data_IF_754857064753
#
_entry.id   IF_754857064753
#
_cell.length_a   1.000
_cell.length_b   1.000
_cell.length_c   1.000
_cell.angle_alpha   90.00
_cell.angle_beta   90.00
_cell.angle_gamma   90.00
#
_symmetry.space_group_name_H-M   'P 1'
#
loop_
_entity.id
_entity.type
_entity.pdbx_description
1 polymer ?
#
# COMPACT_ATOMS: atom_id res chain seq x y z
N UNK A 1 -29.92 -13.30 -17.17
CA UNK A 1 -28.58 -14.29 -16.19
C UNK A 1 -27.63 -12.60 -16.18
N UNK A 2 -28.11 -11.91 -15.36
CA UNK A 2 -28.01 -12.02 -13.86
C UNK A 2 -26.64 -11.21 -13.45
N UNK A 3 -26.69 -9.98 -13.32
CA UNK A 3 -25.49 -9.42 -13.32
C UNK A 3 -24.71 -9.66 -11.69
N UNK A 4 -23.26 -9.21 -11.52
CA UNK A 4 -22.80 -9.12 -10.39
C UNK A 4 -21.30 -9.09 -10.26
N UNK A 5 -20.59 -7.89 -10.68
CA UNK A 5 -19.51 -7.04 -10.47
C UNK A 5 -19.90 -5.56 -9.66
N UNK A 6 -19.58 -6.41 -8.22
CA UNK A 6 -19.98 -5.11 -7.11
C UNK A 6 -18.74 -4.42 -7.20
N UNK A 7 -18.70 -2.93 -7.66
CA UNK A 7 -17.96 -1.63 -7.50
C UNK A 7 -16.93 -2.20 -5.85
N UNK A 8 -15.80 -2.43 -5.95
CA UNK A 8 -14.73 -2.08 -4.71
C UNK A 8 -14.46 -0.88 -4.58
N UNK A 9 -15.41 0.28 -4.37
CA UNK A 9 -15.01 1.58 -4.11
C UNK A 9 -14.20 1.51 -2.90
N UNK A 10 -12.80 2.15 -2.65
CA UNK A 10 -12.68 2.76 -1.90
C UNK A 10 -13.03 3.63 -1.00
N UNK A 11 -13.27 3.63 0.10
CA UNK A 11 -14.27 4.87 0.80
C UNK A 11 -13.36 5.63 0.92
N UNK A 12 -11.98 5.83 0.65
CA UNK A 12 -11.24 7.24 1.02
C UNK A 12 -10.42 6.93 -0.31
N UNK A 13 -10.96 8.20 -0.99
CA UNK A 13 -10.23 8.86 -2.43
C UNK A 13 -9.39 9.58 -1.54
N UNK A 14 -7.95 9.42 -1.57
CA UNK A 14 -6.56 10.32 -1.40
C UNK A 14 -6.08 10.48 -2.97
N UNK A 15 -6.77 12.09 -3.47
CA UNK A 15 -5.95 12.12 -4.33
C UNK A 15 -4.02 12.23 -3.98
N UNK A 16 -3.77 11.36 -5.20
CA UNK A 16 -2.09 11.21 -5.27
C UNK A 16 -1.75 13.04 -6.03
N UNK A 17 -1.26 13.41 -4.75
CA UNK A 17 -0.01 14.43 -5.59
C UNK A 17 0.84 14.71 -6.36
N UNK A 18 0.72 15.78 -7.34
CA UNK A 18 1.65 15.21 -8.24
C UNK A 18 3.18 16.60 -7.88
N UNK A 19 4.54 15.45 -7.36
CA UNK A 19 5.52 16.76 -7.55
C UNK A 19 6.21 16.61 -8.91
N UNK A 20 6.30 17.41 -9.40
CA UNK A 20 7.01 17.89 -10.72
C UNK A 20 8.57 17.87 -10.68
N UNK A 21 9.21 17.25 -11.02
CA UNK A 21 10.63 17.44 -11.54
C UNK A 21 10.72 17.82 -12.98
N UNK A 22 10.86 19.62 -13.20
CA UNK A 22 10.99 19.27 -14.33
C UNK A 22 11.62 20.97 -14.11
N UNK A 23 13.14 20.71 -14.70
CA UNK A 23 13.66 22.95 -14.95
C UNK A 23 13.22 22.98 -16.15
N UNK A 24 12.27 23.75 -16.20
CA UNK A 24 11.68 25.05 -17.06
C UNK A 24 10.24 26.02 -16.57
N UNK A 25 10.75 27.05 -16.82
CA UNK A 25 9.84 28.32 -16.85
C UNK A 25 9.41 28.15 -15.30
N UNK A 26 9.14 29.19 -14.65
CA UNK A 26 8.62 29.57 -13.66
C UNK A 26 7.04 29.82 -14.06
N UNK A 27 6.41 28.58 -14.38
CA UNK A 27 4.76 28.39 -14.09
C UNK A 27 4.32 29.40 -13.46
N UNK A 28 3.53 30.38 -12.98
CA UNK A 28 2.50 30.59 -11.76
C UNK A 28 2.08 29.51 -10.96
N UNK A 29 2.19 29.64 -9.86
CA UNK A 29 1.62 28.68 -8.94
C UNK A 29 0.38 28.90 -8.88
N UNK A 30 -0.33 27.65 -9.37
CA UNK A 30 -1.91 27.53 -9.30
C UNK A 30 -2.28 27.32 -8.16
N UNK A 31 -2.60 28.51 -7.63
CA UNK A 31 -2.99 29.09 -6.09
C UNK A 31 -4.10 28.39 -5.63
N UNK A 32 -5.00 27.58 -6.48
CA UNK A 32 -6.34 26.92 -6.30
C UNK A 32 -5.98 25.43 -5.82
N UNK A 33 -4.86 25.30 -6.78
CA UNK A 33 -4.69 23.09 -7.05
C UNK A 33 -3.58 23.34 -5.56
N UNK A 34 -3.19 24.61 -4.83
CA UNK A 34 -1.48 24.09 -4.13
C UNK A 34 -3.05 24.05 -2.57
N UNK A 35 -3.97 25.24 -2.36
CA UNK A 35 -4.75 25.36 -1.44
C UNK A 35 -5.72 24.43 -1.47
N UNK A 36 -5.93 23.18 -2.13
CA UNK A 36 -6.82 22.33 -2.63
C UNK A 36 -6.33 21.26 -2.36
N UNK A 37 -4.37 21.08 -2.65
CA UNK A 37 -3.72 19.61 -1.82
C UNK A 37 -3.31 19.82 -0.56
N UNK A 38 -3.10 21.08 -0.04
CA UNK A 38 -3.28 21.42 1.57
C UNK A 38 -4.16 21.28 2.48
N UNK A 39 -5.67 21.22 1.91
CA UNK A 39 -7.21 21.01 2.47
C UNK A 39 -7.17 19.70 2.51
N UNK A 40 -6.88 18.81 1.46
CA UNK A 40 -6.64 17.13 1.78
C UNK A 40 -5.78 16.73 2.17
N UNK A 41 -4.62 17.39 2.35
CA UNK A 41 -3.59 16.77 3.16
C UNK A 41 -3.75 17.09 4.58
N UNK A 42 -4.95 18.00 5.20
CA UNK A 42 -5.51 18.17 6.74
C UNK A 42 -6.89 16.80 6.73
N UNK A 43 -7.54 16.82 5.45
CA UNK A 43 -8.63 15.99 6.02
C UNK A 43 -7.69 14.04 6.15
N UNK A 44 -7.03 13.57 5.45
CA UNK A 44 -6.10 13.07 5.34
C UNK A 44 -5.58 12.59 6.99
N UNK A 45 -5.03 13.68 7.43
CA UNK A 45 -4.46 13.61 8.49
C UNK A 45 -5.37 13.48 9.92
N UNK A 46 -6.63 14.28 9.79
CA UNK A 46 -8.04 14.21 10.74
C UNK A 46 -8.23 12.57 10.64
N UNK A 47 -8.51 12.27 9.42
CA UNK A 47 -9.03 10.85 9.16
C UNK A 47 -8.29 9.78 9.90
N UNK A 48 -6.74 9.59 9.62
CA UNK A 48 -5.80 8.86 10.12
C UNK A 48 -6.16 9.03 11.15
N UNK A 49 -5.78 10.36 12.12
CA UNK A 49 -6.21 10.29 13.68
C UNK A 49 -7.30 9.81 14.34
N UNK A 50 -8.38 10.06 13.70
CA UNK A 50 -9.85 9.12 14.17
C UNK A 50 -9.79 7.99 14.03
N UNK A 51 -8.89 7.11 12.87
CA UNK A 51 -8.70 5.77 12.82
C UNK A 51 -7.48 5.52 13.95
N UNK A 52 -6.74 6.31 14.31
CA UNK A 52 -5.58 5.74 15.32
C UNK A 52 -6.59 6.43 16.71
N UNK A 53 -7.68 6.34 17.20
CA UNK A 53 -7.86 6.70 18.42
C UNK A 53 -8.68 5.58 18.96
N UNK A 54 -8.73 4.79 17.94
CA UNK A 54 -9.67 3.34 18.25
C UNK A 54 -8.06 2.31 18.92
N UNK A 55 -8.11 1.51 19.59
CA UNK A 55 -7.43 0.56 19.39
C UNK A 55 -7.17 -0.44 18.91
N UNK A 56 -6.10 -1.46 18.50
CA UNK A 56 -6.12 -2.21 17.97
C UNK A 56 -6.82 -3.75 18.50
N UNK A 57 -7.29 -4.57 18.01
CA UNK A 57 -7.70 -6.44 18.25
C UNK A 57 -6.97 -7.04 17.55
N UNK A 58 -5.88 -7.18 18.31
CA UNK A 58 -4.43 -8.54 18.08
C UNK A 58 -5.39 -9.71 17.58
N UNK A 59 -7.11 -9.69 17.93
CA UNK A 59 -7.70 -11.40 17.49
C UNK A 59 -7.98 -11.07 15.86
N UNK A 60 -8.14 -9.80 15.53
CA UNK A 60 -9.20 -9.70 14.34
C UNK A 60 -7.50 -9.14 13.26
N UNK A 61 -6.46 -9.65 13.69
CA UNK A 61 -4.91 -9.53 12.91
C UNK A 61 -4.78 -10.59 11.67
N UNK A 62 -4.38 -10.31 10.33
CA UNK A 62 -4.77 -11.54 9.59
C UNK A 62 -3.12 -12.46 9.70
N UNK A 63 -2.35 -12.00 11.64
CA UNK A 63 -1.61 -13.22 11.41
C UNK A 63 -2.42 -14.14 12.10
N UNK A 64 -3.33 -14.27 12.34
CA UNK A 64 -4.46 -15.30 12.66
C UNK A 64 -5.23 -15.78 11.69
N UNK A 65 -5.36 -17.13 10.89
CA UNK A 65 -6.66 -17.47 9.79
C UNK A 65 -7.45 -17.40 9.52
N UNK A 66 -7.78 -17.82 11.42
CA UNK A 66 -9.47 -17.51 11.91
C UNK A 66 -9.77 -16.22 11.62
N UNK A 67 -9.24 -15.46 11.82
CA UNK A 67 -9.57 -13.72 11.56
C UNK A 67 -10.02 -13.55 10.07
N UNK A 68 -9.24 -14.27 8.87
CA UNK A 68 -9.82 -14.06 7.53
C UNK A 68 -11.25 -14.04 7.13
N UNK A 69 -12.21 -14.87 7.73
CA UNK A 69 -13.52 -14.65 7.21
C UNK A 69 -13.89 -13.54 7.52
N UNK A 70 -13.73 -12.57 8.28
CA UNK A 70 -14.00 -11.39 8.60
C UNK A 70 -13.26 -10.03 7.82
N UNK A 71 -12.22 -10.56 6.89
CA UNK A 71 -11.80 -9.79 5.71
C UNK A 71 -12.88 -9.96 4.45
N UNK A 72 -13.93 -10.34 4.97
CA UNK A 72 -14.79 -10.84 3.44
C UNK A 72 -16.01 -10.26 4.24
N UNK A 73 -16.46 -10.13 5.37
CA UNK A 73 -17.69 -9.76 6.01
C UNK A 73 -17.46 -8.07 6.42
N UNK A 74 -16.21 -7.71 6.98
CA UNK A 74 -16.50 -6.38 7.13
C UNK A 74 -14.40 -6.29 6.85
N UNK A 75 -14.79 -5.92 5.25
CA UNK A 75 -13.52 -5.74 4.96
C UNK A 75 -12.88 -4.10 5.46
N UNK A 76 -13.66 -3.17 5.81
CA UNK A 76 -13.25 -1.97 5.88
C UNK A 76 -12.87 -2.31 7.66
N UNK A 77 -13.14 -2.58 8.54
CA UNK A 77 -13.01 -2.72 10.25
C UNK A 77 -11.57 -3.92 9.98
N UNK A 78 -11.54 -4.41 9.14
CA UNK A 78 -10.42 -5.52 8.65
C UNK A 78 -9.23 -4.83 8.41
N UNK A 79 -9.36 -3.95 7.69
CA UNK A 79 -8.44 -3.01 6.90
C UNK A 79 -8.06 -1.81 8.20
N UNK A 80 -8.48 -1.12 8.54
CA UNK A 80 -8.24 -0.38 9.56
C UNK A 80 -7.60 -0.88 10.52
N UNK A 81 -8.27 -1.93 11.27
CA UNK A 81 -7.68 -2.51 12.52
C UNK A 81 -6.43 -2.91 12.01
N UNK A 82 -5.57 -3.53 10.79
CA UNK A 82 -4.60 -3.38 10.49
C UNK A 82 -3.65 -1.82 10.00
N UNK A 83 -4.56 -1.11 9.58
CA UNK A 83 -3.95 0.20 10.20
C UNK A 83 -2.90 0.67 11.01
N UNK A 84 -3.89 0.48 12.47
CA UNK A 84 -3.63 1.00 13.60
C UNK A 84 -3.08 -0.29 14.47
N UNK A 85 -2.39 -1.31 13.71
CA UNK A 85 -1.48 -2.12 14.31
C UNK A 85 -0.27 -1.56 13.66
N UNK A 86 -0.63 -1.33 12.59
CA UNK A 86 0.71 -0.53 11.85
C UNK A 86 1.73 0.70 12.25
N UNK A 87 0.76 1.57 12.45
CA UNK A 87 1.13 2.71 13.39
C UNK A 87 1.59 2.34 15.11
N UNK A 88 1.22 1.52 15.53
CA UNK A 88 0.79 1.10 17.12
C UNK A 88 2.03 -0.21 17.52
N UNK A 89 2.06 -1.07 16.88
CA UNK A 89 2.72 -2.62 17.10
C UNK A 89 3.97 -2.95 16.04
N UNK A 90 3.91 -2.62 14.84
CA UNK A 90 4.53 -3.28 13.88
C UNK A 90 6.03 -3.43 14.29
N UNK A 91 6.70 -4.02 13.65
CA UNK A 91 8.34 -4.15 13.79
C UNK A 91 9.03 -2.77 13.19
N UNK A 92 9.59 -2.31 13.98
CA UNK A 92 10.82 -1.15 13.11
C UNK A 92 11.09 -1.56 11.61
N UNK A 93 11.58 -2.54 11.25
CA UNK A 93 11.85 -2.59 9.97
C UNK A 93 10.58 -2.93 8.97
N UNK A 94 9.19 -2.86 9.44
CA UNK A 94 8.29 -3.19 8.42
C UNK A 94 7.61 -1.56 8.13
N UNK A 95 8.20 -0.99 9.20
CA UNK A 95 7.72 1.29 9.21
C UNK A 95 8.96 0.91 8.16
N UNK A 96 10.20 1.14 8.64
CA UNK A 96 11.01 1.77 8.16
C UNK A 96 11.43 1.04 6.47
N UNK A 97 10.93 0.18 5.58
CA UNK A 97 10.66 -0.42 4.88
C UNK A 97 9.28 0.35 3.94
N UNK A 98 8.13 0.61 4.70
CA UNK A 98 7.17 1.55 4.07
C UNK A 98 7.48 2.97 4.22
N UNK A 99 8.15 3.45 4.38
CA UNK A 99 8.90 4.82 4.93
C UNK A 99 9.90 5.02 3.77
N UNK A 100 10.38 4.33 3.44
CA UNK A 100 11.32 4.30 2.57
C UNK A 100 10.17 4.40 0.94
N UNK A 101 9.05 3.57 0.38
CA UNK A 101 8.90 3.34 -0.44
C UNK A 101 7.44 4.80 -0.41
N UNK A 102 7.30 5.51 0.53
CA UNK A 102 6.81 6.44 1.15
C UNK A 102 7.60 7.57 0.70
N UNK A 103 8.42 7.78 1.02
CA UNK A 103 9.32 8.80 0.42
C UNK A 103 9.74 8.77 -1.11
N UNK A 104 9.34 10.18 -0.97
CA UNK A 104 9.76 10.44 -2.73
C UNK A 104 8.59 9.54 -3.85
N UNK A 105 7.35 9.30 -3.37
CA UNK A 105 6.52 8.34 -3.99
C UNK A 105 6.90 7.34 -5.01
N UNK A 106 7.80 6.80 -4.29
CA UNK A 106 8.52 5.48 -4.59
C UNK A 106 7.99 4.08 -5.14
N UNK A 107 6.47 4.03 -3.77
CA UNK A 107 5.98 3.22 -4.18
C UNK A 107 4.24 3.31 -3.83
N UNK A 108 3.52 2.98 -4.09
CA UNK A 108 1.71 2.85 -3.85
C UNK A 108 1.57 1.79 -3.01
N UNK A 109 0.25 2.18 -2.39
CA UNK A 109 -0.78 0.94 -1.69
C UNK A 109 -0.40 1.76 -0.14
N UNK A 110 -0.89 1.68 0.68
CA UNK A 110 -1.38 2.10 2.23
C UNK A 110 -0.71 1.00 3.18
N UNK A 111 -0.65 1.78 4.30
CA UNK A 111 0.28 0.85 5.54
C UNK A 111 -0.46 -0.27 6.18
N UNK A 112 -1.95 -0.46 5.62
CA UNK A 112 -2.24 -1.61 5.99
C UNK A 112 -1.99 -3.01 5.27
N UNK A 113 -1.61 -2.69 4.39
CA UNK A 113 -1.41 -3.46 2.67
C UNK A 113 -0.26 -4.61 3.59
N UNK A 114 1.28 -3.16 4.15
CA UNK A 114 2.22 -3.95 4.38
C UNK A 114 2.06 -5.39 5.84
N UNK A 115 0.97 -4.63 6.65
CA UNK A 115 0.82 -5.48 7.65
C UNK A 115 0.16 -7.23 7.33
N UNK A 116 -0.88 -6.64 6.10
CA UNK A 116 -1.41 -7.46 4.97
C UNK A 116 -0.73 -8.98 4.42
N UNK A 117 0.58 -8.19 3.59
CA UNK A 117 1.81 -9.04 3.08
C UNK A 117 2.26 -9.47 4.44
N UNK A 118 2.38 -9.02 5.62
CA UNK A 118 3.39 -9.60 6.43
C UNK A 118 2.77 -11.08 6.78
N UNK A 119 1.69 -10.63 7.07
CA UNK A 119 0.98 -12.19 7.86
C UNK A 119 0.78 -12.92 6.70
N UNK A 120 0.43 -12.90 5.26
CA UNK A 120 0.32 -13.99 4.57
C UNK A 120 1.96 -14.52 4.32
N UNK A 121 3.11 -13.90 4.53
CA UNK A 121 4.09 -14.52 4.38
C UNK A 121 4.31 -15.31 5.70
N UNK A 122 3.78 -14.79 6.46
CA UNK A 122 4.18 -15.43 8.01
C UNK A 122 3.25 -16.89 7.40
N UNK A 123 2.43 -16.64 7.74
CA UNK A 123 1.35 -17.98 7.44
C UNK A 123 1.55 -19.07 6.46
N UNK A 124 2.07 -18.92 5.39
CA UNK A 124 2.44 -19.15 3.93
C UNK A 124 4.01 -19.97 4.20
N UNK A 125 4.67 -19.24 4.77
CA UNK A 125 6.11 -19.63 4.75
C UNK A 125 7.13 -19.59 3.45
N UNK A 126 6.46 -18.88 2.41
CA UNK A 126 6.93 -19.77 0.70
C UNK A 126 8.16 -19.96 0.65
N UNK A 127 8.29 -20.44 -0.12
CA UNK A 127 9.97 -21.36 -0.85
C UNK A 127 10.19 -20.66 -2.01
N UNK A 128 9.11 -19.80 -2.49
CA UNK A 128 9.47 -19.12 -3.75
C UNK A 128 8.30 -17.92 -4.23
N UNK A 129 8.33 -16.75 -4.49
CA UNK A 129 7.37 -15.60 -4.77
C UNK A 129 7.19 -15.30 -5.62
N UNK A 130 6.20 -15.07 -6.77
CA UNK A 130 6.31 -14.55 -7.58
C UNK A 130 5.64 -13.05 -7.88
N UNK A 131 5.34 -12.13 -8.02
CA UNK A 131 4.68 -10.76 -8.33
C UNK A 131 4.40 -10.03 -10.28
N UNK A 132 3.19 -10.95 -10.58
CA UNK A 132 2.90 -10.13 -12.06
C UNK A 132 2.76 -8.26 -11.66
N UNK A 133 2.97 -7.73 -12.71
CA UNK A 133 3.22 -6.33 -13.19
C UNK A 133 3.57 -5.65 -11.71
N UNK A 134 5.30 -5.77 -11.69
CA UNK A 134 5.92 -5.36 -10.79
C UNK A 134 6.17 -3.75 -11.27
N UNK A 135 6.01 -2.70 -10.50
CA UNK A 135 5.81 -1.54 -10.58
C UNK A 135 7.23 -0.92 -10.01
N UNK A 136 7.89 -0.83 -9.13
CA UNK A 136 8.77 -0.41 -8.19
C UNK A 136 9.67 -1.39 -7.20
N UNK A 137 9.07 -2.59 -7.34
CA UNK A 137 8.63 -3.62 -6.47
C UNK A 137 9.17 -3.42 -4.80
N UNK A 138 7.93 -2.91 -4.53
CA UNK A 138 7.89 -2.72 -2.91
C UNK A 138 7.37 -3.95 -2.31
N UNK A 139 6.08 -4.79 -3.17
CA UNK A 139 6.26 -6.46 -2.31
C UNK A 139 7.32 -7.02 -2.80
N UNK A 140 8.15 -7.14 -3.79
CA UNK A 140 9.15 -7.67 -3.96
C UNK A 140 10.29 -7.29 -3.21
N UNK A 141 10.39 -6.58 -2.73
CA UNK A 141 11.49 -5.88 -1.33
C UNK A 141 10.81 -6.61 0.18
N UNK A 142 9.99 -5.72 0.31
CA UNK A 142 9.17 -6.28 1.52
C UNK A 142 9.31 -7.69 1.79
N UNK A 143 9.00 -9.44 1.06
CA UNK A 143 9.07 -10.20 0.58
C UNK A 143 10.49 -10.87 0.88
N UNK A 144 11.57 -10.31 0.52
CA UNK A 144 12.63 -10.35 0.09
C UNK A 144 13.26 -9.79 2.00
N UNK A 145 13.16 -9.02 2.44
CA UNK A 145 13.44 -7.93 3.49
C UNK A 145 12.46 -9.23 4.70
N UNK A 146 11.20 -9.96 4.34
CA UNK A 146 10.60 -10.78 5.80
C UNK A 146 11.39 -12.45 5.22
N UNK A 147 11.89 -12.89 4.60
CA UNK A 147 12.42 -13.90 3.81
C UNK A 147 14.05 -13.89 4.97
N UNK A 148 14.82 -12.58 4.75
CA UNK A 148 15.53 -12.58 5.54
C UNK A 148 15.57 -12.13 7.01
N UNK A 149 14.30 -11.83 7.43
CA UNK A 149 14.19 -11.69 9.47
C UNK A 149 14.25 -13.14 9.46
N UNK A 150 13.25 -14.01 8.57
CA UNK A 150 13.07 -14.97 8.97
C UNK A 150 14.03 -16.90 8.93
N UNK A 151 14.80 -16.18 8.56
CA UNK A 151 15.93 -16.81 7.73
C UNK A 151 15.28 -17.94 6.87
N UNK A 152 14.80 -17.61 6.27
CA UNK A 152 14.20 -18.65 5.62
C UNK A 152 14.57 -18.29 3.81
N UNK A 153 15.29 -19.50 2.88
CA UNK A 153 15.49 -19.53 1.39
C UNK A 153 13.83 -19.72 0.59
N UNK A 154 13.89 -18.04 0.20
CA UNK A 154 13.09 -17.87 -0.32
C UNK A 154 12.79 -17.11 -1.69
N UNK A 155 12.67 -18.01 -3.01
CA UNK A 155 13.36 -17.50 -4.11
C UNK A 155 12.33 -16.65 -4.50
N UNK A 156 12.59 -15.38 -5.10
CA UNK A 156 12.14 -13.76 -5.12
C UNK A 156 11.93 -13.55 -6.45
N UNK A 157 10.73 -13.72 -7.38
CA UNK A 157 11.35 -13.19 -8.35
C UNK A 157 10.05 -12.23 -9.29
N UNK A 158 9.74 -11.36 -9.75
CA UNK A 158 9.15 -10.53 -10.35
C UNK A 158 9.12 -10.24 -12.02
N UNK A 159 7.57 -10.16 -12.07
CA UNK A 159 7.44 -10.29 -14.15
C UNK A 159 6.61 -8.64 -14.40
N UNK A 160 7.01 -7.99 -15.16
CA UNK A 160 6.54 -6.78 -15.57
C UNK A 160 7.04 -6.52 -17.14
N UNK A 161 5.75 -6.15 -17.71
CA UNK A 161 5.65 -5.54 -18.81
C UNK A 161 7.01 -4.20 -19.01
N UNK A 162 8.06 -4.43 -19.70
CA UNK A 162 8.72 -2.97 -19.67
C UNK A 162 8.17 -2.36 -21.16
N UNK A 163 7.16 -2.34 -21.40
CA UNK A 163 6.39 -1.02 -22.17
C UNK A 163 4.90 -1.07 -22.01
N UNK A 164 4.37 0.17 -22.03
CA UNK A 164 3.16 -0.09 -21.88
C UNK A 164 1.93 -0.72 -22.91
N UNK A 165 2.59 -1.88 -23.76
CA UNK A 165 2.63 -2.17 -24.67
C UNK A 165 1.58 -3.47 -24.36
N UNK A 166 0.46 -4.13 -23.26
CA UNK A 166 -0.38 -4.48 -22.20
C UNK A 166 -1.19 -3.39 -21.88
N UNK A 167 -1.25 -2.11 -21.49
CA UNK A 167 -2.08 -1.06 -20.67
C UNK A 167 -2.30 0.12 -21.64
N UNK A 168 -3.25 -0.11 -22.15
CA UNK A 168 -4.19 1.57 -22.93
C UNK A 168 -4.55 2.18 -21.77
N UNK A 169 -4.66 1.82 -20.66
CA UNK A 169 -5.21 2.88 -20.23
C UNK A 169 -4.49 3.80 -19.22
N UNK A 170 -3.24 3.24 -18.57
CA UNK A 170 -2.02 3.84 -17.48
C UNK A 170 -0.82 4.63 -18.78
N UNK A 171 -0.74 6.06 -18.00
CA UNK A 171 0.54 6.59 -18.26
C UNK A 171 1.46 6.36 -17.35
N UNK A 172 2.30 5.52 -18.01
CA UNK A 172 3.78 5.51 -17.78
C UNK A 172 5.00 6.63 -17.92
N UNK A 173 5.86 6.93 -16.54
CA UNK A 173 6.19 8.35 -16.73
C UNK A 173 7.33 8.09 -17.58
N UNK A 174 7.98 8.28 -18.94
CA UNK A 174 8.64 7.95 -19.62
C UNK A 174 9.85 8.84 -19.17
N UNK A 175 10.82 8.21 -18.92
CA UNK A 175 12.07 8.17 -17.97
C UNK A 175 12.35 7.82 -16.63
N UNK A 176 12.43 6.47 -16.10
CA UNK A 176 12.55 6.25 -14.77
C UNK A 176 14.27 5.73 -15.16
#
# INVERSE_FOLDING_TARGET
MGSFFSRFVCPIGIPICPSLYYYQGYSAMNLGGFLQNKWNGFVSRADLARTLSESCDDRLLPFQPVSWPQSISDPTAYYLNCTRFFHSKAPAFIREHRNYFQSGQRGFGEDSFHIMWQALFEACRPKSFLEIGVYRGQVLSLVSLLARQARLDCRVCGVSPFSSAGDSVSRYIRNL
#
